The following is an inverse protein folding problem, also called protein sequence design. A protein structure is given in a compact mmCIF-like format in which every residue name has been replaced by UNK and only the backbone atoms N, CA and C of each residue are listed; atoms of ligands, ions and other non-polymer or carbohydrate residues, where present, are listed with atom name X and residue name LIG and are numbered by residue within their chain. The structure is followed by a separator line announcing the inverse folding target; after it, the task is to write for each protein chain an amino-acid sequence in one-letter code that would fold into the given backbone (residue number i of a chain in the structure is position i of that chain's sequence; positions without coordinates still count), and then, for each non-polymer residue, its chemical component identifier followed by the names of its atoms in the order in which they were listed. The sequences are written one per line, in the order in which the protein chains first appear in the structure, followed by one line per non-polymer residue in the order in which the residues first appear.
data_IF_487616038356
#
_entry.id   IF_487616038356
#
_cell.length_a   1.000
_cell.length_b   1.000
_cell.length_c   1.000
_cell.angle_alpha   90.00
_cell.angle_beta   90.00
_cell.angle_gamma   90.00
#
_symmetry.space_group_name_H-M   'P 1'
#
loop_
_entity.id
_entity.type
_entity.pdbx_description
1 polymer ?
#
# COMPACT_ATOMS: atom_id res chain seq x y z
N UNK A 1 -11.70 1.44 23.79
CA UNK A 1 -10.65 1.79 24.01
C UNK A 1 -9.84 1.46 23.12
N UNK A 2 -8.51 1.38 22.25
CA UNK A 2 -7.46 0.73 21.77
C UNK A 2 -6.46 0.55 22.39
N UNK A 3 -6.31 -1.01 22.77
CA UNK A 3 -4.68 -1.54 23.17
C UNK A 3 -3.86 -0.79 22.34
N UNK A 4 -2.48 -0.66 23.28
CA UNK A 4 -1.22 -0.26 22.45
C UNK A 4 -0.55 -1.51 22.46
N UNK A 5 -0.61 -1.86 20.93
CA UNK A 5 0.61 -2.73 20.51
C UNK A 5 2.01 -2.46 20.16
N UNK A 6 2.52 -3.16 20.34
CA UNK A 6 3.78 -3.29 19.96
C UNK A 6 4.55 -3.92 18.62
N UNK A 7 4.54 -3.12 17.94
CA UNK A 7 4.89 -4.31 16.80
C UNK A 7 5.97 -4.20 16.03
N UNK A 8 6.84 -5.18 15.96
CA UNK A 8 8.20 -5.50 15.05
C UNK A 8 8.17 -4.55 13.68
N UNK A 9 9.40 -4.40 12.66
CA UNK A 9 9.00 -3.47 11.76
C UNK A 9 8.64 -4.43 10.64
N UNK A 10 8.83 -5.44 10.90
CA UNK A 10 8.05 -6.41 9.85
C UNK A 10 6.77 -6.37 9.68
N UNK A 11 6.47 -6.36 11.26
CA UNK A 11 4.81 -6.46 11.40
C UNK A 11 4.45 -5.01 10.71
N UNK A 12 5.11 -4.33 10.95
CA UNK A 12 4.41 -2.65 10.34
C UNK A 12 4.71 -2.51 8.71
N UNK A 13 5.73 -3.35 8.51
CA UNK A 13 5.73 -3.77 6.90
C UNK A 13 4.58 -4.05 6.01
N UNK A 14 4.19 -4.84 7.05
CA UNK A 14 3.38 -6.13 6.32
C UNK A 14 1.51 -5.41 6.64
N UNK A 15 1.61 -5.06 7.48
CA UNK A 15 0.25 -4.48 7.76
C UNK A 15 0.43 -2.80 6.82
N UNK A 16 1.38 -2.28 6.44
CA UNK A 16 1.29 -1.12 5.58
C UNK A 16 1.28 -1.87 3.91
N UNK A 17 1.87 -2.57 3.41
CA UNK A 17 1.50 -3.64 2.09
C UNK A 17 0.19 -3.57 1.74
N UNK A 18 -0.21 -4.18 3.55
CA UNK A 18 -1.90 -5.00 3.20
C UNK A 18 -3.09 -3.80 3.06
N UNK A 19 -2.33 -2.48 3.42
CA UNK A 19 -3.71 -1.35 3.06
C UNK A 19 -2.97 -0.19 1.81
N UNK A 20 -1.91 -1.02 1.27
CA UNK A 20 -1.49 -0.20 0.20
C UNK A 20 -2.37 -1.21 -0.81
N UNK A 21 -2.28 -2.39 -0.53
CA UNK A 21 -3.08 -2.93 -2.10
C UNK A 21 -4.46 -2.79 -1.81
N UNK A 22 -4.80 -2.67 -0.88
CA UNK A 22 -6.38 -2.14 -0.40
C UNK A 22 -6.95 -1.22 -1.24
N UNK A 23 -6.04 -0.18 -1.03
CA UNK A 23 -6.20 1.44 -1.78
C UNK A 23 -6.28 1.20 -2.84
N UNK A 24 -5.22 0.35 -3.61
CA UNK A 24 -5.27 -0.35 -5.22
C UNK A 24 -6.56 -0.70 -5.91
N UNK A 25 -6.88 -1.73 -4.98
CA UNK A 25 -8.04 -2.35 -5.14
C UNK A 25 -9.19 -1.74 -5.41
N UNK A 26 -9.36 -0.80 -4.13
CA UNK A 26 -10.06 0.84 -4.21
C UNK A 26 -10.52 0.79 -5.41
N UNK A 27 -9.15 1.59 -5.87
CA UNK A 27 -9.31 2.86 -6.68
C UNK A 27 -9.52 1.89 -7.99
N UNK A 28 -9.32 0.52 -8.33
CA UNK A 28 -9.51 -0.18 -9.40
C UNK A 28 -10.97 -0.85 -9.73
N UNK A 29 -11.67 -0.76 -8.55
CA UNK A 29 -12.63 -1.08 -8.95
C UNK A 29 -13.65 0.18 -8.95
N UNK A 30 -13.14 0.72 -8.14
CA UNK A 30 -13.67 2.44 -8.53
C UNK A 30 -14.13 2.78 -10.00
N UNK A 31 -13.00 2.75 -11.07
CA UNK A 31 -12.17 3.09 -12.23
C UNK A 31 -13.65 2.62 -13.28
N UNK A 32 -13.71 1.24 -12.70
CA UNK A 32 -15.20 0.34 -13.43
C UNK A 32 -16.51 1.18 -13.29
N UNK A 33 -16.74 1.74 -12.13
CA UNK A 33 -18.44 2.17 -12.28
C UNK A 33 -18.25 3.98 -12.68
N UNK A 34 -16.62 4.47 -12.77
CA UNK A 34 -17.15 5.63 -12.94
C UNK A 34 -17.20 5.79 -14.52
N UNK A 35 -18.00 7.37 -14.90
CA UNK A 35 -18.52 7.33 -16.13
C UNK A 35 -18.13 8.77 -15.83
N UNK A 36 -17.37 9.50 -15.29
CA UNK A 36 -16.51 10.77 -15.06
C UNK A 36 -15.47 10.81 -15.49
N UNK A 37 -15.06 11.69 -17.24
CA UNK A 37 -13.61 11.20 -17.22
C UNK A 37 -12.23 12.08 -17.01
N UNK A 38 -12.62 13.40 -16.03
CA UNK A 38 -11.58 13.72 -15.53
C UNK A 38 -11.62 13.28 -13.62
N UNK A 39 -13.09 12.31 -13.54
CA UNK A 39 -12.69 11.26 -12.78
C UNK A 39 -11.75 10.30 -12.27
N UNK A 40 -12.53 9.92 -13.40
CA UNK A 40 -11.45 8.54 -13.91
C UNK A 40 -9.72 8.61 -13.99
N UNK A 41 -9.71 9.88 -14.51
CA UNK A 41 -8.14 10.52 -15.23
C UNK A 41 -7.26 9.98 -13.39
N UNK A 42 -8.67 10.58 -12.71
CA UNK A 42 -7.63 10.90 -11.06
C UNK A 42 -7.68 9.34 -10.51
N UNK A 43 -8.97 8.63 -10.97
CA UNK A 43 -8.46 7.40 -10.08
C UNK A 43 -7.66 6.66 -11.03
N UNK A 44 -7.04 6.97 -12.22
CA UNK A 44 -5.73 5.95 -12.78
C UNK A 44 -4.76 6.64 -11.93
N UNK A 45 -4.73 7.94 -11.79
CA UNK A 45 -3.30 8.67 -11.57
C UNK A 45 -3.06 7.87 -9.89
N UNK A 46 -4.04 7.95 -9.04
CA UNK A 46 -4.46 7.53 -8.05
C UNK A 46 -4.13 5.99 -7.67
N UNK A 47 -4.51 4.95 -8.49
CA UNK A 47 -3.87 3.86 -8.84
C UNK A 47 -2.62 3.54 -8.88
N UNK A 48 -1.59 4.00 -10.03
CA UNK A 48 -0.75 3.79 -10.18
C UNK A 48 0.29 4.71 -8.94
N UNK A 49 -0.31 5.46 -8.46
CA UNK A 49 0.38 5.99 -7.10
C UNK A 49 0.61 4.52 -6.58
N UNK A 50 -0.45 4.24 -5.51
CA UNK A 50 -0.42 2.91 -4.70
C UNK A 50 0.74 1.89 -5.49
N UNK A 51 0.33 1.52 -6.50
CA UNK A 51 1.26 0.49 -6.97
C UNK A 51 2.69 0.96 -7.08
N UNK A 52 3.49 2.35 -6.86
CA UNK A 52 4.76 2.81 -6.64
C UNK A 52 4.67 2.36 -5.36
N UNK A 53 3.80 2.60 -4.54
CA UNK A 53 3.85 2.33 -2.77
C UNK A 53 4.26 1.04 -2.64
N UNK A 54 3.08 0.24 -3.29
CA UNK A 54 3.57 -1.41 -2.86
C UNK A 54 4.86 -1.42 -3.48
N UNK A 55 5.68 -1.32 -4.25
CA UNK A 55 7.03 -1.57 -4.55
C UNK A 55 8.18 -1.03 -3.72
N UNK A 56 7.40 0.18 -3.25
CA UNK A 56 8.48 0.62 -2.13
C UNK A 56 8.71 -0.26 -0.79
N UNK A 57 7.16 -0.36 -0.22
CA UNK A 57 7.25 -1.43 0.78
C UNK A 57 7.81 -2.69 0.44
N UNK A 58 7.49 -3.20 -0.32
CA UNK A 58 8.16 -5.19 -0.91
C UNK A 58 9.64 -4.57 -0.66
N UNK A 59 10.24 -3.46 -1.24
CA UNK A 59 11.49 -3.12 -1.09
C UNK A 59 11.87 -3.50 0.22
N UNK A 60 11.79 -2.74 0.86
CA UNK A 60 12.01 -2.29 2.62
C UNK A 60 11.21 -3.76 3.47
N UNK A 61 10.66 -4.67 2.61
CA UNK A 61 10.81 -6.58 2.96
C UNK A 61 11.76 -6.84 2.88
N UNK A 62 11.59 -6.59 1.69
CA UNK A 62 13.22 -7.43 1.23
C UNK A 62 14.73 -7.10 1.68
N UNK A 63 14.76 -5.72 1.93
CA UNK A 63 15.92 -5.09 2.62
C UNK A 63 15.98 -5.44 4.59
N UNK A 64 14.88 -5.75 5.10
CA UNK A 64 14.86 -6.24 6.26
C UNK A 64 15.14 -7.76 6.35
N UNK A 65 14.72 -8.54 5.23
CA UNK A 65 15.26 -9.90 5.39
C UNK A 65 16.32 -10.27 5.03
N UNK A 66 16.94 -9.30 4.48
CA UNK A 66 18.45 -9.56 3.72
C UNK A 66 19.38 -9.32 4.81
N UNK A 67 18.79 -9.04 6.62
CA UNK A 67 19.32 -8.78 7.10
C UNK A 67 20.32 -7.61 7.60
N UNK A 68 19.53 -6.27 6.57
CA UNK A 68 19.93 -5.28 6.31
C UNK A 68 19.49 -4.81 7.95
N UNK A 69 19.10 -5.28 8.70
CA UNK A 69 18.45 -4.63 10.15
C UNK A 69 18.02 -5.28 11.25
N UNK A 70 18.72 -5.19 12.20
CA UNK A 70 18.85 -5.32 13.39
C UNK A 70 17.49 -5.29 14.53
N UNK A 71 17.17 -4.15 14.22
CA UNK A 71 16.51 -4.06 15.42
C UNK A 71 15.14 -3.58 14.76
#
# INVERSE_FOLDING_TARGET
MKKLELRTSDQILQVALAKEKEAREFYDEQIVHCHVDFVRELLEKLKNEESKHIRLVQGMIAKLKAGGNIV
#
